data_IF_410127211842
#
_entry.id   IF_410127211842
#
_cell.length_a   1.000
_cell.length_b   1.000
_cell.length_c   1.000
_cell.angle_alpha   90.00
_cell.angle_beta   90.00
_cell.angle_gamma   90.00
#
_symmetry.space_group_name_H-M   'P 1'
#
loop_
_entity.id
_entity.type
_entity.pdbx_description
1 polymer ?
#
# COMPACT_ATOMS: atom_id res chain seq x y z
N UNK A 1 28.82 -39.22 -74.71
CA UNK A 1 27.59 -39.42 -75.12
C UNK A 1 26.99 -40.58 -74.48
N UNK A 2 26.21 -40.81 -73.81
CA UNK A 2 25.06 -41.72 -73.09
C UNK A 2 23.94 -40.93 -72.06
N UNK A 3 22.92 -41.09 -72.75
CA UNK A 3 21.28 -40.93 -72.32
C UNK A 3 20.80 -40.98 -71.33
N UNK A 4 20.05 -39.75 -70.54
CA UNK A 4 19.51 -40.32 -69.24
C UNK A 4 17.99 -40.24 -69.44
N UNK A 5 17.67 -41.48 -69.06
CA UNK A 5 15.79 -42.10 -69.62
C UNK A 5 15.07 -40.74 -68.69
N UNK A 6 14.03 -41.00 -69.35
CA UNK A 6 13.15 -40.02 -69.50
C UNK A 6 11.94 -40.71 -68.19
N UNK A 7 11.38 -39.64 -67.12
CA UNK A 7 11.31 -40.18 -66.14
C UNK A 7 9.64 -40.36 -66.56
N UNK A 8 9.03 -41.10 -65.79
CA UNK A 8 7.53 -41.75 -66.14
C UNK A 8 6.64 -41.22 -65.08
N UNK A 9 5.78 -40.45 -66.01
CA UNK A 9 4.50 -40.05 -64.89
C UNK A 9 3.86 -40.99 -64.41
N UNK A 10 3.84 -41.05 -63.15
CA UNK A 10 2.95 -41.96 -62.47
C UNK A 10 1.32 -41.56 -62.63
N UNK A 11 0.67 -42.06 -63.32
CA UNK A 11 -1.06 -42.18 -63.71
C UNK A 11 -1.77 -42.63 -62.53
N UNK A 12 -1.98 -42.10 -61.79
CA UNK A 12 -3.10 -42.69 -60.43
C UNK A 12 -4.12 -42.30 -60.85
N UNK A 13 -5.02 -43.36 -60.96
CA UNK A 13 -6.57 -43.28 -61.20
C UNK A 13 -7.34 -42.30 -60.27
N UNK A 14 -8.52 -41.62 -61.10
CA UNK A 14 -8.86 -40.30 -60.75
C UNK A 14 -9.58 -40.37 -59.46
N UNK A 15 -10.15 -41.51 -58.73
CA UNK A 15 -10.47 -41.77 -57.02
C UNK A 15 -9.21 -41.67 -56.08
N UNK A 16 -8.09 -42.43 -56.63
CA UNK A 16 -7.17 -42.35 -55.78
C UNK A 16 -6.20 -40.31 -55.85
N UNK A 17 -6.82 -39.84 -56.97
CA UNK A 17 -5.79 -38.35 -56.95
C UNK A 17 -7.83 -37.51 -55.86
N UNK A 18 -8.43 -37.71 -56.19
CA UNK A 18 -9.50 -37.53 -55.19
C UNK A 18 -9.55 -37.43 -53.70
N UNK A 19 -8.87 -38.51 -53.14
CA UNK A 19 -8.56 -38.94 -52.16
C UNK A 19 -8.03 -38.23 -51.83
N UNK A 20 -6.44 -38.26 -52.36
CA UNK A 20 -5.34 -37.29 -52.16
C UNK A 20 -5.44 -35.97 -51.83
N UNK A 21 -6.64 -35.26 -52.98
CA UNK A 21 -6.58 -34.11 -52.84
C UNK A 21 -7.54 -33.21 -51.51
N UNK A 22 -8.77 -34.56 -50.87
CA UNK A 22 -9.39 -34.09 -49.95
C UNK A 22 -8.34 -34.32 -48.52
N UNK A 23 -7.33 -35.47 -48.76
CA UNK A 23 -6.50 -35.35 -47.04
C UNK A 23 -5.80 -34.62 -47.52
N UNK A 24 -4.90 -33.48 -48.45
CA UNK A 24 -4.71 -32.36 -48.57
C UNK A 24 -4.95 -31.63 -48.08
N UNK A 25 -6.34 -31.15 -48.55
CA UNK A 25 -7.35 -30.40 -48.10
C UNK A 25 -8.09 -30.20 -46.58
N UNK A 26 -7.79 -31.29 -46.03
CA UNK A 26 -7.92 -31.54 -44.74
C UNK A 26 -6.70 -31.25 -43.86
N UNK A 27 -5.48 -31.39 -44.48
CA UNK A 27 -4.21 -31.17 -43.50
C UNK A 27 -3.78 -29.82 -43.98
N UNK A 28 -4.00 -29.36 -44.67
CA UNK A 28 -4.57 -27.56 -45.18
C UNK A 28 -5.16 -27.15 -44.12
N UNK A 29 -5.91 -27.31 -44.08
CA UNK A 29 -7.32 -26.79 -42.87
C UNK A 29 -6.99 -26.97 -41.61
N UNK A 30 -6.15 -28.25 -41.36
CA UNK A 30 -5.52 -28.34 -39.62
C UNK A 30 -4.88 -27.65 -39.62
N UNK A 31 -3.42 -27.47 -40.33
CA UNK A 31 -2.67 -26.86 -40.62
C UNK A 31 -2.79 -25.07 -40.31
N UNK A 32 -4.07 -24.59 -41.35
CA UNK A 32 -4.54 -23.60 -40.85
C UNK A 32 -5.39 -23.09 -39.74
N UNK A 33 -5.94 -24.18 -39.15
CA UNK A 33 -6.87 -24.42 -37.95
C UNK A 33 -5.53 -24.28 -36.73
N UNK A 34 -4.34 -24.82 -37.23
CA UNK A 34 -3.23 -24.75 -35.93
C UNK A 34 -2.46 -23.39 -36.49
N UNK A 35 -2.64 -22.98 -37.44
CA UNK A 35 -1.86 -20.97 -37.40
C UNK A 35 -3.10 -20.30 -36.99
N UNK A 36 -4.59 -20.91 -36.77
CA UNK A 36 -5.85 -19.73 -36.19
C UNK A 36 -5.51 -20.06 -34.79
N UNK A 37 -5.28 -21.27 -34.33
CA UNK A 37 -5.30 -21.24 -32.36
C UNK A 37 -3.47 -20.82 -32.02
N UNK A 38 -2.31 -20.76 -33.02
CA UNK A 38 -1.42 -19.58 -32.81
C UNK A 38 -1.76 -18.33 -32.90
N UNK A 39 -2.63 -17.92 -32.23
CA UNK A 39 -2.68 -16.62 -31.85
C UNK A 39 -1.30 -15.90 -31.25
N UNK A 40 -1.12 -15.09 -31.92
CA UNK A 40 0.45 -14.04 -31.16
C UNK A 40 0.15 -14.06 -29.65
N UNK A 41 1.12 -14.85 -28.90
CA UNK A 41 0.93 -14.36 -27.45
C UNK A 41 0.40 -12.90 -27.30
N UNK A 42 -0.73 -12.62 -26.82
CA UNK A 42 -1.21 -11.34 -26.77
C UNK A 42 -0.01 -10.34 -25.98
N UNK A 43 0.68 -9.46 -26.77
CA UNK A 43 1.43 -8.97 -25.96
C UNK A 43 1.09 -8.08 -24.28
N UNK A 44 1.66 -8.72 -23.27
CA UNK A 44 1.34 -8.43 -22.02
C UNK A 44 1.19 -7.04 -21.62
N UNK A 45 -0.23 -6.65 -21.66
CA UNK A 45 -0.08 -5.22 -20.90
C UNK A 45 1.08 -5.16 -20.24
N UNK A 46 1.38 -3.59 -19.80
CA UNK A 46 2.50 -3.77 -19.29
C UNK A 46 2.33 -2.27 -18.29
N UNK A 47 3.20 -2.33 -17.54
CA UNK A 47 3.43 -0.52 -17.07
C UNK A 47 4.95 -0.41 -16.43
N UNK A 48 5.16 0.70 -16.42
CA UNK A 48 7.38 0.67 -16.19
C UNK A 48 6.69 1.30 -14.55
N UNK A 49 7.82 1.38 -13.36
CA UNK A 49 7.29 1.54 -12.39
C UNK A 49 8.57 2.29 -11.91
N UNK A 50 8.38 3.99 -11.45
CA UNK A 50 9.68 4.00 -10.51
C UNK A 50 9.28 4.96 -9.74
N UNK A 51 10.37 4.48 -8.71
CA UNK A 51 10.79 5.17 -7.41
C UNK A 51 10.57 6.62 -7.17
N UNK A 52 9.95 7.22 -6.60
CA UNK A 52 10.27 8.38 -6.57
C UNK A 52 9.60 9.03 -4.53
N UNK A 53 9.87 10.11 -4.30
CA UNK A 53 8.76 10.60 -3.15
C UNK A 53 7.82 11.24 -3.64
N UNK A 54 7.03 11.75 -3.14
CA UNK A 54 5.81 12.45 -3.14
C UNK A 54 5.77 13.95 -3.65
N UNK A 55 6.87 14.35 -3.16
CA UNK A 55 7.45 15.88 -3.80
C UNK A 55 7.68 15.93 -5.48
N UNK A 56 8.67 14.95 -5.76
CA UNK A 56 9.17 14.31 -7.02
C UNK A 56 8.06 13.99 -7.63
N UNK A 57 7.19 12.95 -7.04
CA UNK A 57 6.26 12.44 -7.61
C UNK A 57 5.34 13.55 -8.39
N UNK A 58 5.34 14.59 -7.50
CA UNK A 58 4.22 15.89 -7.77
C UNK A 58 5.14 16.29 -9.15
N UNK A 59 6.26 17.17 -8.71
CA UNK A 59 7.22 17.91 -9.73
C UNK A 59 7.07 16.81 -10.93
N UNK A 60 6.98 15.40 -11.59
CA UNK A 60 6.93 14.52 -12.20
C UNK A 60 5.94 14.61 -13.11
N UNK A 61 4.56 14.50 -12.53
CA UNK A 61 3.32 14.70 -12.98
C UNK A 61 3.04 15.85 -13.80
N UNK A 62 3.08 16.94 -13.20
CA UNK A 62 3.13 18.12 -13.65
C UNK A 62 3.71 18.38 -14.54
N UNK A 63 4.97 18.42 -15.18
CA UNK A 63 6.32 18.45 -16.13
C UNK A 63 5.71 17.61 -17.07
N UNK A 64 4.91 16.15 -17.03
CA UNK A 64 4.68 15.04 -18.03
C UNK A 64 5.84 14.12 -17.88
N UNK A 65 6.52 14.28 -17.04
CA UNK A 65 7.71 12.74 -17.06
C UNK A 65 7.17 11.52 -16.18
N UNK A 66 5.92 11.56 -15.70
CA UNK A 66 5.07 10.39 -15.36
C UNK A 66 3.50 10.90 -15.94
N UNK A 67 2.80 9.35 -16.05
CA UNK A 67 1.73 9.58 -16.87
C UNK A 67 0.86 9.27 -15.53
N UNK A 68 1.26 9.20 -14.87
CA UNK A 68 0.34 9.09 -12.96
C UNK A 68 1.49 8.76 -11.79
N UNK A 69 0.94 8.65 -10.43
CA UNK A 69 1.62 8.58 -9.29
C UNK A 69 0.71 7.64 -8.80
N UNK A 70 0.98 6.92 -7.57
CA UNK A 70 0.10 6.62 -6.95
C UNK A 70 0.87 6.88 -5.13
N UNK A 71 0.16 7.59 -4.75
CA UNK A 71 0.26 8.37 -3.21
C UNK A 71 -0.60 8.33 -1.99
N UNK A 72 -0.36 8.63 -0.89
CA UNK A 72 -0.95 8.87 0.14
C UNK A 72 -1.42 10.57 0.29
N UNK A 73 -2.80 10.60 0.65
CA UNK A 73 -3.10 11.81 1.03
C UNK A 73 -2.52 13.02 2.15
N UNK A 74 -1.83 14.18 1.82
CA UNK A 74 -2.97 14.61 1.08
C UNK A 74 -2.40 14.68 -0.36
N UNK A 75 -1.26 14.25 -1.03
CA UNK A 75 -0.88 14.62 -2.24
C UNK A 75 -1.92 14.20 -3.11
N UNK A 76 -2.42 13.22 -3.68
CA UNK A 76 -3.24 12.86 -4.32
C UNK A 76 -4.36 14.47 -4.60
N UNK A 77 -4.95 15.00 -3.13
CA UNK A 77 -5.89 16.40 -3.44
C UNK A 77 -5.46 17.54 -3.70
N UNK A 78 -3.86 17.53 -3.03
CA UNK A 78 -2.93 18.84 -3.28
C UNK A 78 -2.95 18.60 -5.19
N UNK A 79 -2.66 17.95 -5.75
CA UNK A 79 -2.61 17.44 -7.07
C UNK A 79 -3.70 18.06 -7.86
N UNK A 80 -4.96 17.44 -7.11
CA UNK A 80 -6.01 17.80 -7.87
C UNK A 80 -7.19 19.59 -7.92
N UNK A 81 -6.24 20.09 -6.68
CA UNK A 81 -6.90 20.98 -5.93
C UNK A 81 -5.71 21.90 -6.56
N UNK A 82 -4.48 21.67 -7.16
CA UNK A 82 -3.63 22.91 -8.10
C UNK A 82 -3.53 23.01 -9.51
N UNK A 83 -4.89 21.65 -9.91
CA UNK A 83 -5.12 21.31 -11.39
C UNK A 83 -4.36 20.97 -12.04
N UNK A 84 -3.30 20.19 -11.87
CA UNK A 84 -2.35 19.28 -12.52
C UNK A 84 -2.44 17.71 -12.52
N UNK A 85 -3.32 17.21 -11.80
CA UNK A 85 -3.89 15.89 -11.54
C UNK A 85 -5.26 15.70 -11.55
N UNK A 86 -5.54 14.41 -11.38
CA UNK A 86 -7.13 14.48 -11.39
C UNK A 86 -6.95 12.94 -10.87
N UNK A 87 -7.94 12.65 -10.02
CA UNK A 87 -8.03 11.17 -9.35
C UNK A 87 -8.41 9.94 -10.73
N UNK A 88 -7.89 8.88 -10.85
CA UNK A 88 -7.97 8.13 -11.74
C UNK A 88 -8.94 7.36 -11.07
N UNK A 89 -8.14 6.35 -10.10
CA UNK A 89 -8.63 5.19 -8.94
C UNK A 89 -8.46 5.55 -7.52
N UNK A 90 -9.45 5.75 -6.45
CA UNK A 90 -9.21 5.49 -5.14
C UNK A 90 -8.84 3.96 -4.60
N UNK A 91 -7.79 4.24 -3.73
CA UNK A 91 -7.69 2.65 -3.11
C UNK A 91 -8.75 2.16 -2.59
N UNK A 92 -9.45 2.35 -1.98
CA UNK A 92 -10.95 1.99 -1.15
C UNK A 92 -12.06 1.53 -1.97
N UNK A 93 -11.46 1.58 -3.56
CA UNK A 93 -12.70 1.40 -4.63
C UNK A 93 -12.43 -0.09 -5.18
N UNK A 94 -11.13 -0.24 -5.39
CA UNK A 94 -9.98 -1.43 -5.38
C UNK A 94 -9.87 -2.85 -4.19
N UNK A 95 -9.43 -2.01 -2.84
CA UNK A 95 -9.44 -3.30 -1.96
C UNK A 95 -10.21 -2.54 -0.96
N UNK A 96 -11.63 -3.18 -0.38
CA UNK A 96 -12.34 -2.25 0.61
C UNK A 96 -11.16 -3.07 1.76
N UNK A 97 -10.99 -1.99 2.73
CA UNK A 97 -10.18 -2.12 4.23
C UNK A 97 -8.77 -2.80 3.87
N UNK A 98 -7.77 -2.24 3.14
CA UNK A 98 -7.06 -2.54 2.43
C UNK A 98 -5.56 -2.35 3.42
N UNK A 99 -4.57 -2.80 3.62
CA UNK A 99 -3.48 -2.57 4.68
C UNK A 99 -3.12 -1.25 4.25
N UNK A 100 -3.05 -0.22 5.56
CA UNK A 100 -2.53 0.99 5.44
C UNK A 100 -1.10 0.59 6.42
N UNK A 101 -1.33 2.77 7.03
CA UNK A 101 -1.08 2.59 8.48
C UNK A 101 -1.46 1.88 9.79
N UNK A 102 -0.15 1.75 10.35
CA UNK A 102 -0.29 1.18 11.99
C UNK A 102 0.82 1.83 12.32
N UNK A 103 0.13 1.69 14.16
CA UNK A 103 1.41 2.08 15.20
C UNK A 103 1.75 0.73 15.48
N UNK A 104 3.35 0.90 15.78
CA UNK A 104 4.14 0.02 16.09
C UNK A 104 5.05 0.44 17.59
N UNK A 105 5.37 -0.32 17.98
CA UNK A 105 6.26 -0.08 19.45
C UNK A 105 7.40 -1.20 19.27
N UNK A 106 8.43 -0.37 19.36
CA UNK A 106 9.59 -1.30 20.12
C UNK A 106 9.55 -2.92 21.00
N UNK A 107 10.29 -3.67 20.87
CA UNK A 107 9.71 -4.93 21.91
C UNK A 107 10.95 -4.67 23.04
N UNK A 108 11.63 -3.49 22.92
CA UNK A 108 12.27 -3.29 24.15
C UNK A 108 11.69 -2.52 24.84
N UNK A 109 10.48 -1.99 24.67
CA UNK A 109 9.69 -1.26 25.09
C UNK A 109 8.94 -2.30 26.01
N UNK A 110 8.87 -2.76 26.99
CA UNK A 110 8.71 -3.83 27.80
C UNK A 110 7.49 -3.24 29.15
N UNK A 111 7.52 -1.63 29.58
CA UNK A 111 6.26 -0.73 30.26
C UNK A 111 5.06 -1.19 29.22
N UNK A 112 4.20 -2.13 29.93
CA UNK A 112 2.76 -2.72 29.97
C UNK A 112 2.12 -1.03 29.85
N UNK A 113 1.82 -0.24 30.71
CA UNK A 113 1.45 0.86 31.00
C UNK A 113 1.60 1.75 29.78
N UNK A 114 2.95 2.14 29.78
CA UNK A 114 3.33 2.93 28.55
C UNK A 114 2.71 2.34 27.58
N UNK A 115 2.65 0.50 27.06
CA UNK A 115 1.77 0.47 25.65
C UNK A 115 0.34 0.84 26.07
N UNK A 116 -0.11 0.67 27.05
CA UNK A 116 -1.96 0.76 27.06
C UNK A 116 -2.13 2.41 27.11
N UNK A 117 -0.92 2.99 27.58
CA UNK A 117 -1.41 4.35 27.28
C UNK A 117 -1.27 5.10 25.71
N UNK A 118 -0.36 4.60 25.00
CA UNK A 118 -0.03 4.44 23.63
C UNK A 118 -1.47 4.67 23.15
N UNK A 119 -1.86 3.12 23.31
CA UNK A 119 -3.12 2.67 22.60
C UNK A 119 -4.26 3.38 22.90
N UNK A 120 -4.66 4.20 24.37
CA UNK A 120 -5.31 4.91 24.66
C UNK A 120 -5.64 6.27 24.15
N UNK A 121 -4.16 7.14 24.08
CA UNK A 121 -4.15 8.36 23.27
C UNK A 121 -4.55 8.06 21.20
N UNK A 122 -4.12 6.43 20.96
CA UNK A 122 -4.31 6.72 19.69
C UNK A 122 -5.86 6.50 19.77
N UNK A 123 -6.84 5.54 20.26
CA UNK A 123 -7.85 5.46 20.34
C UNK A 123 -9.07 6.74 20.08
N UNK A 124 -8.63 7.44 21.27
CA UNK A 124 -9.44 8.86 21.64
C UNK A 124 -8.81 9.95 20.38
N UNK A 125 -8.06 9.77 19.65
CA UNK A 125 -7.83 10.48 18.82
C UNK A 125 -8.05 10.30 17.46
N UNK A 126 -8.52 8.90 16.78
CA UNK A 126 -9.16 8.03 15.84
C UNK A 126 -10.90 8.22 15.94
N UNK A 127 -10.80 8.40 17.81
CA UNK A 127 -12.16 8.50 18.00
C UNK A 127 -13.15 10.01 17.74
N UNK A 128 -12.08 10.87 18.17
CA UNK A 128 -12.39 12.35 17.52
C UNK A 128 -12.47 12.71 16.19
N UNK A 129 -11.41 12.32 15.29
CA UNK A 129 -11.59 12.13 13.99
C UNK A 129 -12.77 11.86 13.55
N UNK A 130 -13.32 10.75 13.84
CA UNK A 130 -14.71 9.95 13.53
C UNK A 130 -15.85 10.77 13.90
N UNK A 131 -15.82 11.16 14.45
CA UNK A 131 -17.24 11.96 15.45
C UNK A 131 -17.42 13.14 14.34
N UNK A 132 -18.49 13.48 14.06
CA UNK A 132 -19.27 14.52 13.27
C UNK A 132 -19.16 15.99 13.68
N UNK A 133 -18.95 15.81 15.01
CA UNK A 133 -19.31 17.04 15.77
C UNK A 133 -17.79 17.74 15.47
N UNK A 134 -16.75 16.86 15.24
CA UNK A 134 -15.37 17.28 15.94
C UNK A 134 -14.96 17.76 14.16
N UNK A 135 -15.39 17.86 13.05
CA UNK A 135 -15.23 17.77 11.32
C UNK A 135 -14.74 19.41 11.44
N UNK A 136 -14.88 20.18 12.14
CA UNK A 136 -14.51 21.40 11.78
C UNK A 136 -13.15 21.49 12.49
N UNK A 137 -12.67 21.31 13.50
CA UNK A 137 -11.80 21.03 14.11
C UNK A 137 -10.87 20.21 13.64
N UNK A 138 -11.47 19.28 13.21
CA UNK A 138 -10.57 17.91 12.24
C UNK A 138 -9.68 19.09 10.89
N UNK A 139 -10.59 19.45 10.17
CA UNK A 139 -10.87 20.37 8.87
C UNK A 139 -9.16 21.25 9.42
N UNK A 140 -9.16 22.36 10.37
CA UNK A 140 -9.00 23.14 10.93
C UNK A 140 -7.23 22.09 11.32
N UNK A 141 -6.76 21.08 12.13
CA UNK A 141 -5.97 20.65 12.30
C UNK A 141 -5.23 20.00 11.45
N UNK A 142 -5.98 19.33 10.49
CA UNK A 142 -5.29 18.99 8.96
C UNK A 142 -4.91 19.72 8.21
N UNK A 143 -5.31 21.05 7.88
CA UNK A 143 -4.55 22.67 7.50
C UNK A 143 -3.41 22.41 7.89
N UNK A 144 -3.63 22.60 9.44
CA UNK A 144 -2.17 23.29 10.28
C UNK A 144 -1.38 22.23 9.95
N UNK A 145 -1.66 21.03 10.00
CA UNK A 145 -0.73 19.81 10.10
C UNK A 145 0.11 19.28 8.78
N UNK A 146 -0.89 19.71 7.32
CA UNK A 146 -0.36 19.28 5.77
C UNK A 146 0.22 20.53 5.41
N UNK A 147 -0.33 21.63 5.99
CA UNK A 147 -0.02 23.02 5.21
C UNK A 147 -0.79 23.16 3.95
N UNK A 148 -1.66 22.38 3.65
CA UNK A 148 -2.59 22.01 2.63
C UNK A 148 -4.07 22.97 2.52
N UNK A 149 -4.76 23.34 1.55
CA UNK A 149 -5.66 24.57 2.07
C UNK A 149 -6.98 23.34 2.90
N UNK A 150 -7.91 23.99 3.14
CA UNK A 150 -9.58 23.42 3.72
C UNK A 150 -10.22 22.51 2.54
N UNK A 151 -10.13 22.95 1.44
CA UNK A 151 -10.73 21.77 0.36
C UNK A 151 -9.84 20.89 0.18
N UNK A 152 -8.84 21.15 0.19
CA UNK A 152 -7.61 19.87 -0.06
C UNK A 152 -7.76 18.46 0.94
N UNK A 153 -7.89 19.20 2.04
CA UNK A 153 -7.85 18.68 3.70
C UNK A 153 -9.05 17.80 3.51
N UNK A 154 -9.91 18.56 2.92
CA UNK A 154 -11.53 17.81 2.97
C UNK A 154 -11.49 16.63 2.27
N UNK A 155 -11.42 17.25 0.97
CA UNK A 155 -11.38 15.93 -0.25
C UNK A 155 -10.30 14.89 0.65
N UNK A 156 -9.03 15.05 1.00
CA UNK A 156 -8.30 13.48 1.32
C UNK A 156 -9.23 13.25 2.70
N UNK A 157 -9.13 13.80 3.79
CA UNK A 157 -10.02 13.04 4.93
C UNK A 157 -11.25 12.58 4.16
N UNK A 158 -12.40 13.14 3.05
CA UNK A 158 -13.31 11.72 2.40
C UNK A 158 -12.65 10.43 1.70
N UNK A 159 -11.02 10.38 1.71
CA UNK A 159 -10.96 9.57 0.67
C UNK A 159 -10.40 8.73 1.90
N UNK A 160 -9.94 8.99 3.28
CA UNK A 160 -9.03 8.15 4.69
C UNK A 160 -10.40 7.76 5.39
N UNK A 161 -10.25 6.23 6.09
CA UNK A 161 -10.60 5.85 6.59
C UNK A 161 -9.99 5.57 8.48
N UNK A 162 -9.98 6.32 9.11
CA UNK A 162 -9.40 6.07 10.51
C UNK A 162 -9.98 5.19 11.17
N UNK A 163 -9.19 4.40 11.40
CA UNK A 163 -9.43 3.09 12.15
C UNK A 163 -8.47 2.58 13.34
N UNK A 164 -9.10 1.88 14.48
CA UNK A 164 -8.50 1.51 15.70
C UNK A 164 -7.56 0.70 15.67
N UNK A 165 -7.83 -0.49 14.69
CA UNK A 165 -7.07 -1.60 14.53
C UNK A 165 -7.70 -2.05 13.04
N UNK A 166 -6.20 -2.84 12.53
CA UNK A 166 -6.44 -3.23 11.17
C UNK A 166 -7.19 -4.37 10.85
N UNK A 167 -8.02 -4.77 9.70
CA UNK A 167 -8.35 -5.92 9.47
C UNK A 167 -7.48 -7.19 8.86
N UNK A 168 -7.65 -7.74 9.90
CA UNK A 168 -6.49 -9.33 9.76
C UNK A 168 -6.69 -9.70 8.29
N UNK A 169 -7.46 -10.05 7.82
CA UNK A 169 -7.91 -10.52 6.41
C UNK A 169 -7.57 -9.94 5.27
N UNK A 170 -7.31 -8.66 5.78
CA UNK A 170 -6.98 -7.85 4.05
C UNK A 170 -5.72 -7.85 4.53
N UNK A 171 -5.08 -7.79 5.98
CA UNK A 171 -3.15 -7.95 6.21
C UNK A 171 -2.85 -8.97 5.92
N UNK A 172 -3.07 -10.19 5.76
CA UNK A 172 -3.10 -11.42 5.51
C UNK A 172 -2.66 -11.43 3.83
N UNK A 173 -3.60 -10.72 2.85
CA UNK A 173 -4.00 -10.32 1.37
C UNK A 173 -2.91 -9.89 0.96
N UNK A 174 -2.53 -8.70 2.19
CA UNK A 174 -1.32 -7.49 1.36
C UNK A 174 -0.18 -8.41 1.73
N UNK A 175 -0.02 -9.09 2.97
CA UNK A 175 1.30 -10.08 2.83
C UNK A 175 1.32 -10.82 2.04
N UNK A 176 0.52 -11.94 1.11
CA UNK A 176 0.39 -12.37 0.24
C UNK A 176 1.00 -12.03 -1.12
N UNK A 177 -0.06 -10.56 -1.21
CA UNK A 177 0.75 -10.00 -2.51
C UNK A 177 1.79 -9.82 -2.86
N UNK A 178 2.83 -9.23 -1.59
CA UNK A 178 3.90 -8.76 -1.17
C UNK A 178 5.39 -9.90 -1.35
N UNK A 179 4.89 -10.79 -0.85
CA UNK A 179 5.37 -11.90 -0.72
C UNK A 179 5.23 -12.80 -1.80
N UNK A 180 4.99 -13.19 -2.78
CA UNK A 180 4.14 -12.99 -4.26
C UNK A 180 5.46 -12.25 -5.13
N UNK A 181 5.26 -11.21 -4.54
CA UNK A 181 6.43 -9.86 -5.53
C UNK A 181 7.69 -9.71 -4.88
N UNK A 182 8.07 -11.26 -4.01
CA UNK A 182 9.78 -11.42 -3.78
C UNK A 182 10.37 -10.00 -2.48
N UNK A 183 8.64 -9.45 -2.13
CA UNK A 183 9.14 -8.67 -0.80
C UNK A 183 9.93 -9.09 0.80
N UNK A 184 10.03 -10.29 0.37
CA UNK A 184 10.56 -10.95 1.77
C UNK A 184 11.80 -12.18 1.49
N UNK A 185 12.56 -11.94 2.56
CA UNK A 185 14.27 -11.95 1.91
C UNK A 185 13.74 -14.07 2.67
N UNK A 186 13.25 -14.26 3.87
CA UNK A 186 12.91 -15.06 4.37
C UNK A 186 11.88 -15.42 4.51
N UNK A 187 11.54 -17.10 4.33
CA UNK A 187 10.04 -17.95 4.72
C UNK A 187 9.64 -17.93 6.36
N UNK A 188 8.30 -17.76 6.07
CA UNK A 188 7.70 -17.90 7.38
C UNK A 188 8.46 -19.26 8.31
N UNK A 189 8.79 -20.41 7.44
CA UNK A 189 8.77 -21.40 8.25
C UNK A 189 10.33 -21.14 8.76
N UNK A 190 11.24 -20.42 8.21
CA UNK A 190 12.81 -20.34 8.29
C UNK A 190 12.45 -19.63 9.76
N UNK A 191 11.39 -19.00 9.79
CA UNK A 191 11.61 -17.68 11.07
C UNK A 191 10.55 -18.55 12.19
N UNK A 192 10.49 -20.39 11.76
CA UNK A 192 9.79 -20.64 13.11
C UNK A 192 8.06 -20.90 13.07
N UNK A 193 7.24 -19.82 12.14
CA UNK A 193 6.05 -19.88 11.95
C UNK A 193 5.61 -21.02 10.81
N UNK A 194 4.26 -21.32 11.40
CA UNK A 194 4.05 -22.31 10.74
C UNK A 194 2.66 -22.13 9.42
N UNK A 195 2.31 -20.73 9.93
CA UNK A 195 1.38 -20.10 8.87
C UNK A 195 1.28 -18.51 9.17
N UNK A 196 1.09 -17.98 7.54
CA UNK A 196 1.12 -16.80 8.03
C UNK A 196 0.07 -15.79 9.25
N UNK A 197 -1.09 -16.11 9.51
CA UNK A 197 -1.74 -16.33 10.54
C UNK A 197 -1.13 -15.76 11.80
N UNK A 198 -0.60 -17.04 12.29
CA UNK A 198 0.53 -17.67 13.39
C UNK A 198 1.32 -16.01 13.41
N UNK A 199 2.02 -16.06 12.26
CA UNK A 199 2.95 -14.82 12.23
C UNK A 199 2.31 -13.57 12.34
N UNK A 200 1.02 -13.19 11.61
CA UNK A 200 0.95 -12.18 11.69
C UNK A 200 0.14 -11.96 13.28
N UNK A 201 -0.31 -13.12 13.66
CA UNK A 201 -0.52 -12.76 15.05
C UNK A 201 0.13 -12.65 16.12
N UNK A 202 1.30 -13.39 16.12
CA UNK A 202 2.59 -12.69 16.68
C UNK A 202 3.18 -11.16 16.50
N UNK A 203 3.04 -10.35 15.58
CA UNK A 203 3.35 -9.36 15.20
C UNK A 203 2.40 -8.25 15.13
N UNK A 204 0.74 -8.68 15.55
CA UNK A 204 -0.19 -7.93 15.68
C UNK A 204 -0.65 -8.43 16.73
N UNK A 205 -0.32 -8.28 18.28
CA UNK A 205 -1.06 -8.69 19.45
C UNK A 205 -1.82 -7.51 19.61
N UNK A 206 -3.12 -8.29 19.69
CA UNK A 206 -4.87 -7.24 19.78
C UNK A 206 -5.08 -6.87 20.97
N UNK A 207 -4.65 -7.84 22.09
CA UNK A 207 -4.83 -7.48 23.79
C UNK A 207 -4.40 -6.26 23.89
N UNK A 208 -3.87 -5.38 23.96
CA UNK A 208 -3.76 -3.88 24.08
C UNK A 208 -5.16 -3.14 23.75
N UNK A 209 -5.17 -3.49 22.17
CA UNK A 209 -6.37 -2.94 21.47
C UNK A 209 -7.67 -3.21 22.24
N UNK A 210 -7.93 -4.20 22.62
CA UNK A 210 -8.98 -5.22 23.07
C UNK A 210 -9.46 -4.47 24.92
N UNK A 211 -8.28 -4.98 25.12
CA UNK A 211 -8.34 -4.14 27.05
C UNK A 211 -8.59 -2.46 26.93
N UNK A 212 -8.22 -1.61 26.05
CA UNK A 212 -8.39 -0.46 26.49
C UNK A 212 -9.88 0.11 25.42
N UNK A 213 -10.12 -0.75 24.65
CA UNK A 213 -11.56 -0.59 23.35
C UNK A 213 -12.55 -0.56 24.34
N UNK A 214 -12.30 -1.93 25.33
CA UNK A 214 -13.15 -1.81 26.71
C UNK A 214 -13.38 -2.03 27.57
N UNK A 215 -12.44 -0.60 27.74
CA UNK A 215 -13.02 0.13 29.06
C UNK A 215 -13.40 1.61 28.61
N UNK A 216 -12.95 1.98 27.07
CA UNK A 216 -13.68 2.88 26.44
C UNK A 216 -14.81 3.02 26.13
N UNK A 217 -15.33 1.64 25.38
CA UNK A 217 -16.72 1.13 25.40
C UNK A 217 -17.76 1.72 26.87
N UNK A 218 -17.34 0.97 27.73
CA UNK A 218 -17.90 1.58 28.90
C UNK A 218 -17.90 2.70 29.68
N UNK A 219 -16.36 3.45 29.73
CA UNK A 219 -16.41 4.79 29.82
C UNK A 219 -15.96 5.21 28.95
N UNK A 220 -16.35 6.41 27.86
CA UNK A 220 -16.03 7.13 27.04
C UNK A 220 -14.65 8.04 27.57
N UNK A 221 -14.75 8.39 28.54
CA UNK A 221 -14.22 9.18 29.57
C UNK A 221 -13.26 8.47 30.30
N UNK A 222 -12.91 7.77 30.43
CA UNK A 222 -11.67 6.70 31.44
C UNK A 222 -10.89 7.02 30.81
N UNK A 223 -9.72 7.48 31.32
CA UNK A 223 -8.19 7.28 30.95
C UNK A 223 -7.64 6.65 31.99
N UNK A 224 -6.51 5.62 31.14
CA UNK A 224 -5.32 5.14 32.00
C UNK A 224 -4.40 5.54 32.99
N UNK A 225 -4.01 5.07 33.82
CA UNK A 225 -3.37 5.34 34.99
C UNK A 225 -1.89 6.45 34.11
N UNK A 226 -1.42 6.94 34.58
CA UNK A 226 -0.27 7.95 33.97
C UNK A 226 0.81 7.63 33.74
N UNK A 227 1.75 7.63 33.31
CA UNK A 227 3.03 6.21 33.12
C UNK A 227 4.12 7.67 33.55
N UNK A 228 5.39 6.54 34.19
CA UNK A 228 6.37 7.11 34.18
C UNK A 228 7.95 6.57 33.48
N UNK A 229 8.05 7.84 32.48
CA UNK A 229 9.08 7.43 31.61
C UNK A 229 9.32 8.25 29.91
N UNK A 230 10.00 7.90 29.30
CA UNK A 230 10.75 8.60 28.22
C UNK A 230 10.34 7.75 26.72
N UNK A 231 10.16 8.31 25.87
CA UNK A 231 9.22 7.86 24.50
C UNK A 231 10.05 9.25 23.16
N UNK A 232 10.61 7.86 22.61
CA UNK A 232 10.87 9.04 21.28
C UNK A 232 9.90 8.24 20.20
N UNK A 233 8.98 9.01 19.78
CA UNK A 233 8.10 8.49 18.31
C UNK A 233 8.29 9.16 17.33
N UNK A 234 8.07 8.40 16.91
CA UNK A 234 8.86 8.21 14.93
C UNK A 234 7.27 8.53 13.94
N UNK A 235 7.27 9.70 13.05
CA UNK A 235 6.26 9.40 11.80
C UNK A 235 6.56 10.19 10.96
N UNK A 236 5.91 10.27 9.81
CA UNK A 236 6.06 10.93 8.52
C UNK A 236 5.32 12.18 8.55
N UNK A 237 5.92 13.25 8.29
CA UNK A 237 5.89 14.87 8.31
C UNK A 237 4.30 14.78 7.26
N UNK A 238 4.09 15.74 7.68
CA UNK A 238 2.93 16.23 6.02
C UNK A 238 1.58 15.13 5.75
N UNK A 239 2.18 13.64 6.12
CA UNK A 239 1.09 12.57 5.71
C UNK A 239 -0.38 12.74 6.42
N UNK A 240 -1.39 12.95 5.73
CA UNK A 240 -2.71 12.78 6.44
C UNK A 240 -3.01 11.63 7.70
N UNK A 241 -2.87 10.79 6.94
CA UNK A 241 -2.60 9.44 7.68
C UNK A 241 -2.62 9.13 9.17
N UNK A 242 -0.95 10.62 9.38
CA UNK A 242 -0.93 10.77 10.79
C UNK A 242 -1.59 11.80 12.07
N UNK A 243 -2.49 12.30 10.72
CA UNK A 243 -3.24 13.18 11.46
C UNK A 243 -3.63 12.75 12.91
N UNK A 244 -4.05 11.64 13.24
CA UNK A 244 -4.40 11.40 14.79
C UNK A 244 -3.39 11.43 15.93
N UNK A 245 -2.43 11.54 15.73
CA UNK A 245 -1.08 12.03 15.97
C UNK A 245 -0.86 13.67 16.48
N UNK A 246 -1.19 14.06 15.33
CA UNK A 246 -1.49 15.79 15.63
C UNK A 246 -2.78 16.44 16.52
N UNK A 247 -3.26 15.22 16.40
CA UNK A 247 -5.05 15.55 17.20
C UNK A 247 -4.49 15.13 18.71
N UNK A 248 -4.13 14.14 18.87
CA UNK A 248 -3.34 13.81 20.06
C UNK A 248 -2.38 14.90 20.85
N UNK A 249 -1.47 15.35 20.15
CA UNK A 249 -0.96 16.90 20.37
C UNK A 249 -1.72 17.59 20.93
N UNK A 250 -2.62 18.14 20.23
CA UNK A 250 -3.67 19.22 20.22
C UNK A 250 -4.63 19.26 21.12
N UNK A 251 -5.19 17.65 21.28
CA UNK A 251 -6.18 17.53 22.73
C UNK A 251 -5.61 17.20 23.47
N UNK A 252 -4.84 17.26 23.98
CA UNK A 252 -3.94 17.10 25.16
C UNK A 252 -4.01 15.77 25.55
N UNK A 253 -4.23 14.89 24.23
CA UNK A 253 -4.15 13.26 25.10
C UNK A 253 -2.80 12.31 25.32
N UNK A 254 -1.85 13.26 24.89
CA UNK A 254 -0.62 12.63 25.60
C UNK A 254 -0.26 12.91 27.05
N UNK A 255 -0.54 13.86 27.37
CA UNK A 255 -0.47 14.79 28.75
C UNK A 255 -1.46 14.49 29.77
N UNK A 256 -2.58 14.12 29.20
CA UNK A 256 -3.32 12.97 30.42
C UNK A 256 -3.12 11.35 30.82
N UNK A 257 -2.29 11.05 30.40
CA UNK A 257 -1.53 9.83 30.35
C UNK A 257 0.05 10.26 31.08
N UNK A 258 0.46 11.32 31.36
CA UNK A 258 1.78 11.71 31.95
C UNK A 258 2.86 11.76 30.77
N UNK A 259 2.48 11.60 29.61
CA UNK A 259 3.89 12.19 28.51
C UNK A 259 3.18 13.51 28.21
N UNK A 260 4.49 14.45 28.15
CA UNK A 260 4.27 15.93 28.09
C UNK A 260 5.17 16.00 26.63
N UNK A 261 4.39 16.24 25.71
CA UNK A 261 5.43 16.88 24.25
C UNK A 261 6.62 17.03 24.24
N UNK A 262 7.51 16.97 23.80
CA UNK A 262 8.95 17.67 24.37
C UNK A 262 9.73 17.55 25.55
N UNK A 263 8.47 17.28 26.03
CA UNK A 263 9.12 16.67 27.60
C UNK A 263 9.92 15.49 27.60
N UNK A 264 9.30 14.95 27.87
CA UNK A 264 9.38 12.71 28.18
C UNK A 264 8.93 12.05 27.13
N UNK A 265 8.04 12.96 26.03
CA UNK A 265 7.45 12.23 24.65
C UNK A 265 8.35 13.18 23.70
N UNK A 266 9.26 12.81 22.84
CA UNK A 266 9.97 13.36 21.93
C UNK A 266 9.61 12.89 20.29
N UNK A 267 8.97 13.64 19.63
CA UNK A 267 8.52 13.49 18.15
C UNK A 267 9.53 13.37 17.14
N UNK A 268 10.19 12.41 16.75
CA UNK A 268 10.74 12.65 15.02
C UNK A 268 9.89 12.92 13.97
N UNK A 269 10.80 13.13 12.84
CA UNK A 269 9.94 13.13 11.45
C UNK A 269 10.94 12.50 10.91
N UNK A 270 9.85 11.90 9.61
CA UNK A 270 10.77 11.18 8.86
C UNK A 270 10.30 11.17 7.57
N UNK A 271 11.12 11.15 6.67
CA UNK A 271 10.63 11.06 4.92
C UNK A 271 9.78 9.93 4.54
N UNK A 272 10.00 8.73 4.80
CA UNK A 272 9.32 7.64 4.64
C UNK A 272 9.53 6.67 5.41
N UNK A 273 8.32 5.30 5.07
CA UNK A 273 8.40 4.21 6.47
C UNK A 273 9.64 3.37 6.10
N UNK A 274 10.89 3.52 5.13
CA UNK A 274 12.05 2.85 5.36
C UNK A 274 13.23 3.93 6.41
N UNK A 275 13.11 5.06 6.35
CA UNK A 275 14.12 5.80 7.24
C UNK A 275 13.13 5.45 8.85
N UNK A 276 12.46 5.30 8.90
CA UNK A 276 11.78 4.94 10.24
C UNK A 276 11.95 3.28 10.84
N UNK A 277 12.23 2.25 9.68
CA UNK A 277 12.69 0.54 10.02
C UNK A 277 14.08 1.52 10.32
N UNK A 278 14.83 1.88 9.72
CA UNK A 278 16.42 2.25 9.66
C UNK A 278 16.55 2.52 11.26
N UNK A 279 16.09 3.66 11.28
CA UNK A 279 15.68 4.37 13.00
C UNK A 279 15.39 3.44 14.29
N UNK A 280 14.07 2.41 14.08
CA UNK A 280 13.97 1.34 14.65
C UNK A 280 14.87 0.10 15.13
N UNK A 281 15.75 -0.18 13.71
CA UNK A 281 16.54 -1.33 13.85
C UNK A 281 17.60 -0.02 15.08
N UNK A 282 18.50 0.73 14.68
CA UNK A 282 19.30 1.53 15.80
C UNK A 282 19.07 1.90 16.78
N UNK A 283 17.57 2.25 17.30
CA UNK A 283 16.98 2.46 18.94
C UNK A 283 16.65 3.98 18.43
N UNK A 284 16.52 4.45 17.43
CA UNK A 284 16.40 6.00 17.83
C UNK A 284 15.33 6.06 17.69
N UNK A 285 14.04 5.71 17.74
CA UNK A 285 13.07 5.82 18.37
C UNK A 285 12.12 4.52 18.90
N UNK A 286 11.05 4.66 19.87
CA UNK A 286 11.16 3.53 20.55
C UNK A 286 9.31 2.95 20.01
N UNK A 287 8.90 4.08 19.54
CA UNK A 287 7.74 3.59 18.94
C UNK A 287 7.72 4.08 17.71
N UNK A 288 6.77 4.12 16.69
CA UNK A 288 6.39 4.96 15.38
C UNK A 288 4.95 4.62 14.57
N UNK A 289 4.82 5.53 13.90
CA UNK A 289 3.10 5.39 12.74
C UNK A 289 3.82 5.48 11.89
N UNK A 290 3.49 4.42 10.80
CA UNK A 290 4.05 4.10 9.42
C UNK A 290 3.60 3.10 8.90
N UNK A 291 3.75 2.75 7.17
CA UNK A 291 3.25 1.73 6.75
C UNK A 291 3.46 0.43 7.32
N UNK A 292 2.12 -0.47 7.26
CA UNK A 292 2.53 -1.78 7.63
C UNK A 292 2.95 -3.01 6.59
N UNK A 293 3.19 -3.02 5.44
CA UNK A 293 3.76 -2.95 4.71
C UNK A 293 5.19 -3.06 4.63
N UNK A 294 6.00 -2.31 5.19
CA UNK A 294 7.41 -1.81 5.48
C UNK A 294 7.42 -2.52 6.71
N UNK A 295 6.44 -2.19 7.85
CA UNK A 295 6.82 -3.41 9.13
C UNK A 295 6.91 -4.89 8.96
N UNK A 296 6.25 -5.26 7.85
CA UNK A 296 6.14 -6.47 7.72
C UNK A 296 7.62 -7.09 7.45
N UNK A 297 7.99 -6.18 6.18
CA UNK A 297 9.30 -6.59 5.39
C UNK A 297 10.71 -6.29 6.69
N UNK A 298 10.26 -5.33 7.47
CA UNK A 298 11.23 -5.22 8.80
C UNK A 298 11.59 -6.13 9.40
N UNK A 299 10.16 -6.71 9.91
CA UNK A 299 10.38 -7.87 10.40
C UNK A 299 11.15 -8.96 10.31
N UNK A 300 10.24 -9.37 8.40
CA UNK A 300 10.67 -10.74 8.06
C UNK A 300 12.19 -10.63 7.64
N UNK A 301 12.54 -9.73 7.08
CA UNK A 301 13.92 -9.39 6.11
C UNK A 301 15.09 -9.49 7.02
N UNK A 302 14.83 -8.13 7.85
CA UNK A 302 15.99 -7.60 9.31
C UNK A 302 15.95 -8.16 10.39
N UNK A 303 14.73 -9.20 10.80
CA UNK A 303 14.43 -9.60 12.42
C UNK A 303 14.21 -8.47 12.87
N UNK A 304 13.53 -7.76 12.67
CA UNK A 304 12.57 -6.39 13.29
C UNK A 304 12.30 -6.87 14.75
N UNK A 305 12.24 -6.09 15.65
CA UNK A 305 12.11 -6.24 16.99
C UNK A 305 10.86 -5.29 17.06
N UNK A 306 9.69 -5.40 16.59
CA UNK A 306 8.10 -4.43 16.91
C UNK A 306 7.18 -5.17 16.98
N UNK A 307 6.16 -4.71 17.63
CA UNK A 307 4.94 -4.97 17.71
C UNK A 307 3.89 -4.04 17.26
N UNK A 308 2.90 -4.36 16.28
CA UNK A 308 2.13 -3.33 16.03
C UNK A 308 0.51 -3.17 17.22
N UNK A 309 0.21 -2.11 17.67
CA UNK A 309 -0.45 -2.32 18.71
C UNK A 309 -1.53 -1.36 18.42
N UNK A 310 -1.88 -1.04 16.94
CA UNK A 310 -3.09 -0.55 16.94
C UNK A 310 -3.01 -0.25 15.39
N UNK A 311 -4.23 0.08 14.81
CA UNK A 311 -4.45 0.32 12.93
C UNK A 311 -4.47 2.02 13.50
N UNK A 312 -4.03 2.65 11.64
CA UNK A 312 -3.84 4.40 11.72
C UNK A 312 -5.46 4.34 10.97
N UNK A 313 -5.42 4.17 9.82
CA UNK A 313 -6.09 4.01 8.82
C UNK A 313 -6.28 2.98 7.63
N UNK A 314 -7.04 3.28 6.57
CA UNK A 314 -7.27 2.13 5.63
C UNK A 314 -7.87 3.49 4.73
N UNK A 315 -7.49 3.12 3.37
CA UNK A 315 -7.70 4.30 2.10
C UNK A 315 -7.01 5.20 2.17
N UNK A 316 -7.17 6.67 1.77
CA UNK A 316 -6.02 7.60 1.59
C UNK A 316 -5.09 7.31 0.83
N UNK A 317 -4.85 6.47 -0.33
CA UNK A 317 -3.96 6.27 -1.13
C UNK A 317 -4.92 6.36 -2.64
N UNK A 318 -4.41 6.66 -3.72
CA UNK A 318 -4.94 6.83 -5.25
C UNK A 318 -4.03 6.70 -6.01
N UNK A 319 -4.83 6.23 -7.44
CA UNK A 319 -3.62 6.61 -8.26
C UNK A 319 -4.47 7.94 -8.98
N UNK A 320 -3.22 9.05 -9.23
CA UNK A 320 -3.36 10.22 -9.86
C UNK A 320 -2.80 10.42 -11.33
N UNK A 321 -3.38 10.13 -12.59
CA UNK A 321 -2.77 10.87 -13.39
C UNK A 321 -2.98 12.15 -13.56
N UNK A 322 -2.48 13.16 -14.66
CA UNK A 322 -2.52 14.50 -15.39
C UNK A 322 -3.97 14.64 -15.83
N UNK A 323 -3.70 15.89 -14.91
CA UNK A 323 -5.43 16.72 -15.43
C UNK A 323 -6.09 16.28 -17.19
N UNK A 324 -4.85 17.19 -18.05
CA UNK A 324 -5.08 17.10 -19.31
C UNK A 324 -4.63 15.92 -19.99
N UNK A 325 -4.41 14.84 -19.72
CA UNK A 325 -4.62 13.27 -20.12
C UNK A 325 -5.47 13.18 -20.62
N UNK A 326 -5.80 12.11 -21.33
CA UNK A 326 -6.85 11.57 -21.83
C UNK A 326 -6.70 9.58 -21.28
N UNK A 327 -6.18 9.60 -20.44
CA UNK A 327 -6.41 8.62 -19.72
C UNK A 327 -7.67 8.36 -18.46
N UNK A 328 -8.19 7.62 -19.35
CA UNK A 328 -9.40 7.40 -18.78
C UNK A 328 -9.67 6.00 -17.58
N UNK A 329 -8.85 5.17 -17.97
CA UNK A 329 -8.82 3.99 -16.93
C UNK A 329 -7.60 3.40 -17.11
N UNK A 330 -7.27 2.29 -16.18
CA UNK A 330 -6.18 1.54 -16.45
C UNK A 330 -5.48 1.26 -17.16
N UNK A 331 -6.32 0.65 -18.36
CA UNK A 331 -6.12 -0.08 -19.74
C UNK A 331 -5.18 1.05 -20.23
N UNK A 332 -5.06 2.28 -20.42
CA UNK A 332 -4.87 3.33 -20.70
C UNK A 332 -3.25 3.67 -20.11
N UNK A 333 -3.32 2.84 -19.31
CA UNK A 333 -1.33 3.28 -19.06
C UNK A 333 -0.63 2.24 -19.33
N UNK A 334 -1.42 1.38 -20.23
CA UNK A 334 -0.55 -0.03 -20.52
C UNK A 334 0.61 1.02 -21.63
N UNK A 335 2.18 0.56 -21.03
CA UNK A 335 2.93 0.84 -21.70
C UNK A 335 4.06 2.12 -21.02
N UNK A 336 2.87 2.90 -20.49
CA UNK A 336 3.24 4.14 -19.58
C UNK A 336 4.08 3.73 -18.22
N UNK A 337 4.62 4.71 -17.90
CA UNK A 337 5.69 4.97 -16.74
C UNK A 337 4.32 5.98 -15.70
N UNK A 338 4.59 5.08 -14.12
CA UNK A 338 3.58 5.47 -12.89
C UNK A 338 4.95 5.77 -12.10
N UNK A 339 4.60 6.54 -10.84
CA UNK A 339 5.39 6.49 -9.91
C UNK A 339 4.70 6.09 -8.76
N UNK A 340 5.43 5.09 -7.72
CA UNK A 340 4.93 4.98 -6.72
C UNK A 340 6.48 5.33 -5.30
N UNK A 341 6.31 5.26 -4.21
CA UNK A 341 6.97 5.68 -3.22
C UNK A 341 7.75 4.52 -2.94
N UNK A 342 7.88 3.39 -3.90
CA UNK A 342 9.34 2.10 -4.04
C UNK A 342 8.71 1.17 -3.66
N UNK A 343 9.13 -0.27 -4.05
CA UNK A 343 8.93 -1.37 -3.79
C UNK A 343 8.51 -1.75 -2.30
N UNK A 344 7.50 -2.04 -1.85
CA UNK A 344 6.98 -2.84 -0.69
C UNK A 344 7.02 -2.19 -0.20
N UNK A 345 6.17 -0.62 -0.51
CA UNK A 345 5.70 0.63 0.49
C UNK A 345 4.26 -0.01 -0.10
N UNK A 346 3.17 0.70 0.80
CA UNK A 346 1.95 -0.02 0.72
C UNK A 346 1.09 0.42 -0.75
N UNK A 347 1.87 1.47 -0.97
CA UNK A 347 1.31 2.36 -2.42
C UNK A 347 1.78 0.93 -3.54
N UNK A 348 3.36 0.28 -3.46
CA UNK A 348 3.51 -1.00 -4.22
C UNK A 348 2.54 -2.39 -4.49
N UNK A 349 1.82 -2.42 -3.23
CA UNK A 349 0.93 -3.36 -2.81
C UNK A 349 -0.21 -3.12 -3.47
N UNK A 350 -0.75 -2.23 -3.39
CA UNK A 350 -1.99 -1.28 -3.72
C UNK A 350 -2.10 -1.55 -5.31
N UNK A 351 -0.82 -0.92 -5.80
CA UNK A 351 -0.03 -0.81 -7.25
C UNK A 351 -0.53 -2.08 -8.09
N UNK A 352 0.09 -2.98 -7.25
CA UNK A 352 0.19 -4.82 -7.61
C UNK A 352 -1.58 -5.43 -8.01
N UNK A 353 -2.74 -4.57 -7.02
CA UNK A 353 -3.90 -5.18 -7.06
C UNK A 353 -4.47 -4.09 -8.37
N UNK A 354 -3.94 -2.86 -8.16
CA UNK A 354 -4.57 -2.32 -9.03
C UNK A 354 -4.23 -2.62 -11.18
N UNK A 355 -3.50 -3.06 -10.80
CA UNK A 355 -2.83 -3.60 -12.26
C UNK A 355 -2.78 -5.51 -12.20
N UNK A 356 -3.54 -5.80 -11.75
CA UNK A 356 -3.77 -6.89 -11.67
C UNK A 356 -3.76 -7.76 -13.40
N UNK A 357 -3.23 -8.42 -13.42
CA UNK A 357 -2.61 -9.16 -14.95
C UNK A 357 -1.87 -8.05 -15.92
N UNK A 358 -1.20 -6.64 -15.49
CA UNK A 358 -0.21 -6.09 -16.35
C UNK A 358 1.22 -6.92 -15.38
N UNK A 359 2.10 -7.08 -16.66
CA UNK A 359 3.86 -7.13 -16.49
C UNK A 359 4.11 -5.80 -15.58
N UNK A 360 4.51 -6.11 -14.45
CA UNK A 360 5.31 -4.77 -13.84
C UNK A 360 6.78 -4.85 -13.97
N UNK A 361 7.23 -3.61 -14.96
CA UNK A 361 8.53 -3.26 -15.06
C UNK A 361 9.19 -1.95 -14.74
N UNK A 362 10.23 -2.29 -13.45
CA UNK A 362 10.79 -1.45 -12.43
C UNK A 362 11.70 -0.87 -13.54
N UNK A 363 11.91 0.18 -13.30
CA UNK A 363 12.76 1.28 -14.00
C UNK A 363 13.65 2.08 -13.60
#
# INVERSE_FOLDING_TARGET
MKLIPSGGRLHLPAKEKMVYIILISILLILLYAGFGLNGKPAVAKSIFVVSMTPDEMSAALENGTIAGFISWEPYPAKAVADGYGRYLVNSRDIWKNHPECVMVISEYVQDEDMIKALVWVHLKSTRFINDPANREKVLEYGSEFTGADRSSVSAALNNTIYIEFPDMNEMKKGFEILDKAGGFKKSLSSMGYSSTDEFLSSVFPDRYYKEIKNRLDADPDWVPPAVNGSLKFGFIDSDLHNLGLYIAQKEGFFEKVGLIPDGNIQFRKFRNGQAITTALHYREVDAAVFGATPVLRYVVNDNGKVRVINGVNTGGTSLVVRADSNISSILDLNGKRIATPGFGSIQDVIMRKMFEGFEIKTV
#
